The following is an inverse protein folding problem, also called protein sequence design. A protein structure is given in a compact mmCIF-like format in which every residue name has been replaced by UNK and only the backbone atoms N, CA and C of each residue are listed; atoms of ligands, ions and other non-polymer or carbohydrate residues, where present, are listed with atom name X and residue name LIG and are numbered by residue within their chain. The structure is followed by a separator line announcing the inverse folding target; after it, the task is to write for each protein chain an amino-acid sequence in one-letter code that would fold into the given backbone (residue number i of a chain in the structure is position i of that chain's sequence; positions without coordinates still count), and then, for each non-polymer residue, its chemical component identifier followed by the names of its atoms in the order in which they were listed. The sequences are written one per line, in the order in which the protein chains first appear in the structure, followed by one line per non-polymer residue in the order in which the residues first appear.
data_IF_880337234595
#
_entry.id   IF_880337234595
#
_cell.length_a   1.000
_cell.length_b   1.000
_cell.length_c   1.000
_cell.angle_alpha   90.00
_cell.angle_beta   90.00
_cell.angle_gamma   90.00
#
_symmetry.space_group_name_H-M   'P 1'
#
loop_
_entity.id
_entity.type
_entity.pdbx_description
1 polymer ?
#
# COMPACT_ATOMS: atom_id res chain seq x y z
N UNK A 1 7.76 -20.78 -4.37
CA UNK A 1 7.17 -20.12 -5.22
C UNK A 1 6.79 -18.66 -5.40
N UNK A 2 6.81 -17.51 -6.02
CA UNK A 2 7.01 -16.45 -6.49
C UNK A 2 5.88 -16.02 -7.34
N UNK A 3 5.42 -14.71 -6.90
CA UNK A 3 3.88 -13.99 -8.22
C UNK A 3 4.60 -12.70 -7.95
N UNK A 4 5.06 -12.02 -9.10
CA UNK A 4 6.03 -10.53 -9.50
C UNK A 4 4.69 -9.96 -9.78
N UNK A 5 4.05 -8.73 -9.55
CA UNK A 5 3.68 -7.49 -9.73
C UNK A 5 4.25 -6.67 -10.70
N UNK A 6 4.20 -6.57 -11.95
CA UNK A 6 5.14 -5.74 -12.53
C UNK A 6 3.80 -4.39 -13.39
N UNK A 7 4.04 -2.86 -13.45
CA UNK A 7 3.67 -2.10 -13.89
C UNK A 7 4.70 -1.26 -14.84
N UNK A 8 3.73 -0.72 -16.18
CA UNK A 8 4.27 -0.07 -17.12
C UNK A 8 4.96 1.48 -16.59
N UNK A 9 6.24 1.88 -16.37
CA UNK A 9 6.06 3.47 -15.88
C UNK A 9 7.13 3.98 -17.16
N UNK A 10 6.78 4.79 -17.36
CA UNK A 10 7.63 5.89 -18.46
C UNK A 10 7.92 4.64 -19.67
N UNK A 11 7.05 4.06 -19.91
CA UNK A 11 6.88 3.49 -21.31
C UNK A 11 8.22 2.21 -21.41
N UNK A 12 8.02 1.61 -19.95
CA UNK A 12 9.16 0.19 -19.83
C UNK A 12 8.23 -0.36 -18.37
N UNK A 13 8.51 -1.99 -18.54
CA UNK A 13 8.35 -2.69 -17.47
C UNK A 13 8.68 -2.63 -16.67
N UNK A 14 8.71 -2.38 -15.47
CA UNK A 14 9.31 -2.40 -14.35
C UNK A 14 8.19 -3.72 -13.01
N UNK A 15 9.73 -4.20 -12.17
CA UNK A 15 9.33 -4.84 -11.01
C UNK A 15 8.47 -4.40 -9.92
N UNK A 16 6.85 -3.99 -9.54
CA UNK A 16 6.70 -2.83 -8.14
C UNK A 16 6.79 -4.30 -7.18
N UNK A 17 6.16 -5.35 -7.34
CA UNK A 17 6.75 -5.86 -5.94
C UNK A 17 6.62 -7.47 -6.07
N UNK A 18 7.21 -8.41 -5.13
CA UNK A 18 6.86 -9.68 -5.63
C UNK A 18 6.51 -10.70 -4.22
N UNK A 19 5.33 -11.46 -4.21
CA UNK A 19 5.20 -12.23 -3.48
C UNK A 19 6.02 -13.48 -3.34
N UNK A 20 6.33 -13.74 -2.11
CA UNK A 20 7.24 -14.65 -1.90
C UNK A 20 6.38 -15.52 -0.65
N UNK A 21 6.80 -17.18 -0.97
CA UNK A 21 6.67 -18.17 -0.10
C UNK A 21 7.93 -18.62 0.59
N UNK A 22 8.12 -18.48 2.13
CA UNK A 22 9.18 -18.93 2.61
C UNK A 22 8.44 -20.89 2.56
N UNK A 23 9.70 -21.14 2.32
CA UNK A 23 10.11 -22.68 1.97
C UNK A 23 10.24 -23.78 2.87
N UNK A 24 10.46 -23.02 4.28
CA UNK A 24 10.37 -23.81 5.59
C UNK A 24 9.28 -24.18 6.31
N UNK A 25 8.03 -23.01 5.80
CA UNK A 25 6.93 -22.80 6.87
C UNK A 25 5.69 -22.67 6.20
N UNK A 26 5.75 -21.95 4.30
CA UNK A 26 4.79 -21.63 3.57
C UNK A 26 4.49 -19.85 3.99
N UNK A 27 4.69 -19.23 4.87
CA UNK A 27 4.40 -17.86 5.29
C UNK A 27 4.77 -17.17 4.38
N UNK A 28 4.10 -16.34 3.82
CA UNK A 28 3.80 -15.29 3.18
C UNK A 28 4.23 -13.98 2.84
N UNK A 29 5.21 -13.51 2.03
CA UNK A 29 6.10 -12.33 2.31
C UNK A 29 5.62 -11.44 0.92
N UNK A 30 5.29 -9.95 1.01
CA UNK A 30 5.97 -9.23 -0.24
C UNK A 30 6.55 -7.84 -0.17
N UNK A 31 7.78 -8.57 -0.84
CA UNK A 31 9.02 -8.11 -1.17
C UNK A 31 9.45 -6.68 -2.45
N UNK A 32 9.59 -5.64 -1.46
CA UNK A 32 9.42 -4.19 -2.91
C UNK A 32 10.45 -3.70 -2.23
N UNK A 33 11.25 -2.93 -2.99
CA UNK A 33 11.93 -1.59 -2.95
C UNK A 33 11.41 -0.31 -2.42
N UNK A 34 12.50 0.08 -1.29
CA UNK A 34 12.18 1.44 -0.87
C UNK A 34 13.20 2.61 -0.94
N UNK A 35 13.12 3.32 -1.89
CA UNK A 35 14.50 3.61 -2.42
C UNK A 35 15.58 3.03 -2.98
N UNK A 36 16.79 2.47 -1.92
CA UNK A 36 17.81 1.22 -2.46
C UNK A 36 17.61 0.73 -1.48
N UNK A 37 16.45 0.37 -0.47
CA UNK A 37 16.59 -0.43 0.96
C UNK A 37 15.14 -1.59 0.22
N UNK A 38 15.79 -2.70 0.17
CA UNK A 38 15.02 -3.64 -0.04
C UNK A 38 13.64 -3.75 1.28
N UNK A 39 12.78 -3.89 1.41
CA UNK A 39 11.33 -4.51 2.25
C UNK A 39 10.98 -5.56 1.85
N UNK A 40 11.17 -6.35 3.12
CA UNK A 40 10.07 -7.45 2.92
C UNK A 40 8.38 -7.03 4.29
N UNK A 41 7.76 -7.28 4.05
CA UNK A 41 6.27 -7.30 4.34
C UNK A 41 5.17 -8.29 4.94
N UNK A 42 5.06 -8.63 5.81
CA UNK A 42 4.09 -10.36 6.10
C UNK A 42 2.64 -9.83 5.15
N UNK A 43 2.32 -10.59 4.60
CA UNK A 43 1.16 -10.52 3.26
C UNK A 43 0.05 -10.49 4.21
N UNK A 44 -0.27 -11.17 5.76
CA UNK A 44 -1.47 -10.96 6.71
C UNK A 44 -1.32 -9.64 7.11
N UNK A 45 -0.03 -8.76 7.17
CA UNK A 45 -0.19 -7.11 7.31
C UNK A 45 -0.46 -6.34 6.60
N UNK A 46 0.04 -6.30 5.50
CA UNK A 46 -0.13 -5.68 3.89
C UNK A 46 -1.56 -5.59 4.14
N UNK A 47 -2.65 -7.18 3.98
CA UNK A 47 -3.83 -7.24 3.43
C UNK A 47 -4.77 -6.48 4.79
N UNK A 48 -4.31 -6.54 6.09
CA UNK A 48 -5.32 -6.30 7.30
C UNK A 48 -4.73 -4.61 6.99
N UNK A 49 -3.53 -3.77 6.44
CA UNK A 49 -3.60 -2.35 6.35
C UNK A 49 -4.72 -2.19 5.61
N UNK A 50 -4.50 -3.10 3.68
CA UNK A 50 -5.41 -2.70 2.95
C UNK A 50 -7.19 -2.93 3.41
N UNK A 51 -7.37 -3.76 3.70
CA UNK A 51 -8.70 -3.65 4.58
C UNK A 51 -9.29 -1.86 5.63
N UNK A 52 -8.59 -1.85 6.21
CA UNK A 52 -8.64 -0.49 6.62
C UNK A 52 -8.70 0.82 6.06
N UNK A 53 -8.06 0.61 4.80
CA UNK A 53 -7.29 2.02 3.89
C UNK A 53 -8.34 2.09 3.22
N UNK A 54 -9.22 1.59 2.69
CA UNK A 54 -10.59 1.88 1.35
C UNK A 54 -11.68 2.60 2.58
N UNK A 55 -11.41 2.82 4.14
CA UNK A 55 -12.45 3.33 4.80
C UNK A 55 -11.46 4.88 5.30
N UNK A 56 -10.29 4.63 5.52
CA UNK A 56 -9.86 5.66 6.58
C UNK A 56 -8.91 6.69 5.67
N UNK A 57 -8.19 5.81 4.60
CA UNK A 57 -7.43 6.67 3.86
C UNK A 57 -8.51 7.80 2.65
N UNK A 58 -7.79 8.81 2.60
CA UNK A 58 -8.72 9.93 2.30
C UNK A 58 -7.50 10.74 1.45
N UNK A 59 -7.90 11.76 0.41
CA UNK A 59 -6.90 12.54 -0.39
C UNK A 59 -6.92 13.99 0.53
N UNK A 60 -5.72 14.41 0.60
CA UNK A 60 -5.88 16.16 1.44
C UNK A 60 -7.02 16.73 0.95
N UNK A 61 -7.77 16.85 -0.21
CA UNK A 61 -8.70 17.73 -0.52
C UNK A 61 -9.77 17.06 0.24
N UNK A 62 -9.95 15.90 0.34
CA UNK A 62 -11.15 15.18 1.39
C UNK A 62 -11.53 16.16 2.60
N UNK A 63 -9.78 15.99 3.43
CA UNK A 63 -10.45 16.33 4.62
C UNK A 63 -9.84 17.83 4.32
N UNK A 64 -9.73 18.87 3.87
CA UNK A 64 -9.78 20.30 3.58
C UNK A 64 -11.36 20.78 3.41
N UNK A 65 -12.45 20.20 2.92
CA UNK A 65 -14.03 20.00 2.78
C UNK A 65 -14.18 19.62 4.16
N UNK A 66 -13.59 18.96 5.28
CA UNK A 66 -14.17 18.35 6.76
C UNK A 66 -13.96 19.47 7.06
N UNK A 67 -12.81 20.30 6.93
CA UNK A 67 -12.12 21.48 7.68
C UNK A 67 -12.95 23.15 8.05
N UNK A 68 -13.44 22.88 6.45
CA UNK A 68 -14.41 24.10 5.94
C UNK A 68 -15.59 24.03 6.81
N UNK A 69 -15.91 22.80 6.96
CA UNK A 69 -17.37 22.72 7.58
C UNK A 69 -17.68 22.59 8.99
N UNK A 70 -16.31 22.26 9.53
CA UNK A 70 -16.22 22.58 11.22
C UNK A 70 -15.85 23.72 11.28
N UNK A 71 -15.89 25.19 10.78
CA UNK A 71 -16.08 26.37 11.09
C UNK A 71 -17.17 26.95 10.46
N UNK A 72 -17.78 26.56 10.08
CA UNK A 72 -19.62 27.02 9.80
C UNK A 72 -20.41 26.92 10.56
N UNK A 73 -20.59 26.72 12.08
CA UNK A 73 -21.56 27.00 13.15
C UNK A 73 -21.27 27.74 13.93
N UNK A 74 -21.13 29.23 13.84
CA UNK A 74 -21.21 30.43 14.62
C UNK A 74 -21.70 31.71 13.59
N UNK A 75 -22.87 31.70 13.53
CA UNK A 75 -23.68 33.11 14.15
C UNK A 75 -24.83 33.18 14.66
#
# INVERSE_FOLDING_TARGET
MSLQLSANIDGREHAVLTVLADPQDESLWVALQAGAAPVQIPMAVLRQVLEVAAEDVHSAAWFALQDGDATGIGD
#
